data_IF_183735583029
#
_entry.id   IF_183735583029
#
_cell.length_a   1.000
_cell.length_b   1.000
_cell.length_c   1.000
_cell.angle_alpha   90.00
_cell.angle_beta   90.00
_cell.angle_gamma   90.00
#
_symmetry.space_group_name_H-M   'P 1'
#
loop_
_entity.id
_entity.type
_entity.pdbx_description
1 polymer ?
#
# COMPACT_ATOMS: atom_id res chain seq x y z
N UNK A 1 51.73 3.62 42.30
CA UNK A 1 50.37 2.75 41.98
C UNK A 1 49.30 3.54 40.92
N UNK A 2 49.00 3.37 39.92
CA UNK A 2 48.29 4.00 39.00
C UNK A 2 47.58 3.35 38.16
N UNK A 3 45.96 3.41 38.95
CA UNK A 3 45.06 1.81 38.09
C UNK A 3 44.68 3.27 36.70
N UNK A 4 44.85 2.68 36.23
CA UNK A 4 44.12 3.60 35.06
C UNK A 4 42.45 3.50 34.11
N UNK A 5 41.95 4.70 34.38
CA UNK A 5 40.23 4.39 34.01
C UNK A 5 39.74 3.83 32.82
N UNK A 6 40.63 2.79 32.27
CA UNK A 6 40.29 2.52 30.61
C UNK A 6 38.96 1.14 30.65
N UNK A 7 38.40 0.86 31.77
CA UNK A 7 37.53 -0.05 32.02
C UNK A 7 36.55 0.33 31.95
N UNK A 8 35.87 1.48 32.53
CA UNK A 8 34.69 2.11 32.92
C UNK A 8 33.94 2.55 31.92
N UNK A 9 34.93 2.93 30.91
CA UNK A 9 34.05 3.69 29.46
C UNK A 9 34.13 2.85 28.26
N UNK A 10 34.68 1.79 28.35
CA UNK A 10 34.52 0.58 27.40
C UNK A 10 33.73 -0.62 28.01
N UNK A 11 33.00 -0.63 29.07
CA UNK A 11 31.19 -1.13 29.84
C UNK A 11 30.35 -0.32 29.89
N UNK A 12 30.63 0.99 29.59
CA UNK A 12 29.29 1.51 29.31
C UNK A 12 28.84 1.63 27.51
N UNK A 13 30.31 1.52 27.17
CA UNK A 13 29.79 0.98 25.51
C UNK A 13 29.73 0.04 24.76
N UNK A 14 29.51 -0.70 25.82
CA UNK A 14 28.95 -2.29 25.58
C UNK A 14 27.82 -2.56 26.04
N UNK A 15 27.44 -1.93 27.13
CA UNK A 15 26.48 -1.54 27.46
C UNK A 15 25.58 -0.70 26.50
N UNK A 16 25.57 0.35 26.20
CA UNK A 16 24.75 0.75 24.83
C UNK A 16 24.36 -0.07 23.51
N UNK A 17 25.68 -0.76 23.40
CA UNK A 17 25.21 -1.80 22.35
C UNK A 17 24.41 -2.66 22.55
N UNK A 18 24.75 -3.34 24.06
CA UNK A 18 23.43 -4.63 23.93
C UNK A 18 21.90 -3.77 23.82
N UNK A 19 22.19 -3.21 24.78
CA UNK A 19 21.05 -2.33 24.86
C UNK A 19 20.23 -1.85 23.61
N UNK A 20 21.13 -1.68 22.01
CA UNK A 20 20.86 -1.39 20.53
C UNK A 20 20.08 -2.52 20.18
N UNK A 21 20.86 -3.47 20.74
CA UNK A 21 20.74 -5.43 20.22
C UNK A 21 19.25 -5.50 20.81
N UNK A 22 19.00 -5.07 21.99
CA UNK A 22 17.61 -5.37 22.26
C UNK A 22 16.82 -4.88 21.99
N UNK A 23 16.60 -3.55 21.79
CA UNK A 23 15.45 -2.78 20.97
C UNK A 23 15.37 -3.31 19.45
N UNK A 24 16.72 -3.71 18.58
CA UNK A 24 16.50 -4.28 17.61
C UNK A 24 15.89 -5.52 17.53
N UNK A 25 16.20 -6.02 18.31
CA UNK A 25 15.39 -7.18 18.62
C UNK A 25 13.81 -7.39 18.88
N UNK A 26 13.73 -6.49 20.36
CA UNK A 26 12.42 -7.02 20.62
C UNK A 26 11.51 -5.67 19.01
N UNK A 27 12.30 -4.86 18.84
CA UNK A 27 11.23 -4.46 17.49
C UNK A 27 11.33 -4.70 16.08
N UNK A 28 12.04 -6.31 16.14
CA UNK A 28 11.96 -6.71 14.96
C UNK A 28 10.82 -8.28 15.54
N UNK A 29 10.73 -8.75 16.64
CA UNK A 29 10.08 -9.79 16.90
C UNK A 29 8.24 -9.30 16.83
N UNK A 30 7.82 -10.59 15.89
CA UNK A 30 6.23 -10.53 15.87
C UNK A 30 5.25 -11.28 17.23
N UNK A 31 5.12 -10.37 17.75
CA UNK A 31 4.03 -10.56 18.84
C UNK A 31 2.79 -11.10 18.22
N UNK A 32 1.98 -12.66 18.74
CA UNK A 32 1.60 -13.69 17.74
C UNK A 32 0.27 -13.39 19.08
N UNK A 33 -0.75 -12.17 19.36
CA UNK A 33 -1.55 -11.95 20.12
C UNK A 33 -2.85 -13.39 20.28
N UNK A 34 -3.07 -13.64 21.38
CA UNK A 34 -4.29 -14.49 21.55
C UNK A 34 -5.59 -13.50 21.51
N UNK A 35 -6.25 -13.24 20.51
CA UNK A 35 -7.35 -12.54 19.91
C UNK A 35 -8.42 -11.57 21.23
N UNK A 36 -8.45 -12.22 22.04
CA UNK A 36 -9.52 -12.29 23.15
C UNK A 36 -9.86 -11.08 24.38
N UNK A 37 -8.94 -10.73 24.67
CA UNK A 37 -8.93 -9.46 25.72
C UNK A 37 -8.27 -8.26 25.09
N UNK A 38 -7.27 -8.11 23.41
CA UNK A 38 -6.79 -6.48 23.33
C UNK A 38 -8.03 -5.58 22.54
N UNK A 39 -9.14 -6.38 22.22
CA UNK A 39 -9.65 -5.44 21.20
C UNK A 39 -10.55 -4.44 22.06
N UNK A 40 -11.03 -4.76 23.19
CA UNK A 40 -12.22 -3.95 24.29
C UNK A 40 -10.81 -2.79 24.52
N UNK A 41 -9.48 -2.81 24.88
CA UNK A 41 -8.22 -2.02 25.22
C UNK A 41 -7.99 -1.19 24.47
N UNK A 42 -7.99 -1.77 23.28
CA UNK A 42 -7.75 -1.43 22.34
C UNK A 42 -8.86 -0.10 21.68
N UNK A 43 -9.63 -0.14 21.67
CA UNK A 43 -11.39 0.53 21.40
C UNK A 43 -11.42 1.19 22.28
N UNK A 44 -11.15 1.67 23.57
CA UNK A 44 -11.26 2.79 24.40
C UNK A 44 -10.06 3.68 24.65
N UNK A 45 -8.41 3.30 24.18
CA UNK A 45 -7.35 3.95 23.70
C UNK A 45 -7.53 4.60 22.63
N UNK A 46 -8.49 4.28 21.45
CA UNK A 46 -8.45 4.61 20.18
C UNK A 46 -9.55 5.74 20.53
N UNK A 47 -10.36 5.46 21.32
CA UNK A 47 -11.79 6.44 21.46
C UNK A 47 -11.20 7.89 21.89
N UNK A 48 -9.89 7.42 23.13
CA UNK A 48 -9.62 8.16 23.82
C UNK A 48 -8.72 9.24 22.88
N UNK A 49 -7.42 8.81 22.10
CA UNK A 49 -6.94 9.37 21.05
C UNK A 49 -7.57 10.55 20.28
N UNK A 50 -8.51 9.40 19.56
CA UNK A 50 -9.75 10.37 18.56
C UNK A 50 -10.23 11.81 19.45
N UNK A 51 -10.24 11.53 20.53
CA UNK A 51 -10.76 12.76 21.18
C UNK A 51 -9.98 13.93 21.58
N UNK A 52 -8.98 12.98 21.60
CA UNK A 52 -7.46 14.06 21.75
C UNK A 52 -7.27 14.92 20.85
N UNK A 53 -6.97 14.48 19.21
CA UNK A 53 -6.36 14.98 18.41
C UNK A 53 -7.89 15.36 17.50
N UNK A 54 -9.00 15.46 18.01
CA UNK A 54 -9.68 16.29 17.71
C UNK A 54 -9.97 17.62 18.62
N UNK A 55 -9.11 17.33 19.67
CA UNK A 55 -9.57 18.69 20.54
C UNK A 55 -8.31 19.58 20.21
N UNK A 56 -7.08 18.98 19.48
CA UNK A 56 -5.81 19.72 18.90
C UNK A 56 -5.67 20.12 17.84
N UNK A 57 -7.22 19.85 16.76
CA UNK A 57 -7.12 19.92 15.58
C UNK A 57 -8.18 21.44 15.74
N UNK A 58 -8.95 21.53 16.96
CA UNK A 58 -9.88 22.70 17.13
C UNK A 58 -9.24 23.29 17.98
N UNK A 59 -7.94 23.35 18.79
CA UNK A 59 -7.05 24.66 19.51
C UNK A 59 -6.45 25.18 18.36
N UNK A 60 -5.57 24.20 16.76
CA UNK A 60 -4.98 24.78 15.97
C UNK A 60 -6.09 25.97 15.23
N UNK A 61 -6.05 26.94 15.59
CA UNK A 61 -6.55 28.03 14.09
C UNK A 61 -5.83 28.07 13.02
N UNK A 62 -5.80 27.11 12.26
CA UNK A 62 -6.11 27.08 11.10
C UNK A 62 -6.44 28.19 10.19
N UNK A 63 -5.83 29.18 9.15
CA UNK A 63 -6.42 29.99 8.30
C UNK A 63 -7.00 29.40 7.89
N UNK A 64 -8.61 29.94 7.31
CA UNK A 64 -9.48 29.21 6.84
C UNK A 64 -9.23 28.68 5.12
N UNK A 65 -8.55 29.76 4.78
CA UNK A 65 -7.76 29.49 3.48
C UNK A 65 -6.64 28.09 3.28
N UNK A 66 -6.28 28.03 3.80
CA UNK A 66 -5.53 26.65 4.46
C UNK A 66 -6.03 25.19 4.54
N UNK A 67 -7.20 25.78 5.24
CA UNK A 67 -8.37 24.06 5.71
C UNK A 67 -9.23 24.81 3.86
N UNK A 68 -9.45 25.37 3.48
CA UNK A 68 -9.87 25.00 2.05
C UNK A 68 -8.98 24.38 1.23
N UNK A 69 -7.49 24.89 1.12
CA UNK A 69 -6.55 24.52 0.14
C UNK A 69 -6.52 22.96 0.96
N UNK A 70 -6.46 22.11 1.73
CA UNK A 70 -5.81 21.29 1.99
C UNK A 70 -7.29 20.34 1.89
N UNK A 71 -8.22 20.76 2.00
CA UNK A 71 -9.98 19.96 1.14
C UNK A 71 -9.79 19.52 0.23
N UNK A 72 -8.78 20.55 -0.85
CA UNK A 72 -9.24 20.40 -1.91
C UNK A 72 -8.19 19.56 -2.80
N UNK A 73 -7.08 19.53 -1.84
CA UNK A 73 -6.17 18.64 -1.97
C UNK A 73 -5.94 16.83 -1.48
N UNK A 74 -7.22 17.00 -0.27
CA UNK A 74 -7.05 15.85 0.00
C UNK A 74 -8.83 14.81 0.26
N UNK A 75 -9.92 15.87 -0.13
CA UNK A 75 -10.93 15.64 -0.84
C UNK A 75 -10.79 14.89 -2.40
N UNK A 76 -10.40 13.64 -2.22
CA UNK A 76 -11.15 12.45 -3.38
C UNK A 76 -12.39 12.63 -2.51
N UNK A 77 -13.31 12.88 -3.66
CA UNK A 77 -14.73 13.06 -3.24
C UNK A 77 -15.06 11.30 -3.62
N UNK A 78 -15.58 10.95 -1.99
CA UNK A 78 -15.87 9.25 -1.89
C UNK A 78 -17.24 9.10 -2.34
N UNK A 79 -18.13 9.04 -3.26
CA UNK A 79 -19.04 8.68 -3.69
C UNK A 79 -20.08 8.10 -2.60
N UNK A 80 -21.07 9.33 -1.90
CA UNK A 80 -22.39 9.32 -1.77
C UNK A 80 -23.20 8.63 -3.10
N UNK A 81 -23.64 7.64 -3.57
CA UNK A 81 -24.80 6.96 -4.37
C UNK A 81 -25.51 7.52 -4.57
N UNK A 82 -24.97 8.76 -5.52
CA UNK A 82 -26.75 8.95 -6.72
C UNK A 82 -26.04 9.54 -7.66
N UNK A 83 -26.39 8.43 -9.16
CA UNK A 83 -26.46 9.05 -10.37
C UNK A 83 -24.87 8.81 -10.76
N UNK A 84 -24.47 7.72 -11.90
CA UNK A 84 -23.90 7.33 -12.61
C UNK A 84 -24.02 8.57 -13.95
N UNK A 85 -23.70 9.50 -13.63
CA UNK A 85 -24.00 10.83 -15.02
C UNK A 85 -22.41 10.57 -15.09
N UNK A 86 -21.73 10.41 -16.56
CA UNK A 86 -21.02 10.70 -17.04
C UNK A 86 -20.20 12.04 -16.86
N UNK A 87 -19.07 12.02 -16.80
CA UNK A 87 -18.59 13.17 -16.40
C UNK A 87 -18.40 14.15 -17.85
N UNK A 88 -19.50 15.23 -17.50
CA UNK A 88 -19.94 16.18 -18.63
C UNK A 88 -19.45 17.00 -17.56
N UNK A 89 -18.27 17.68 -18.22
CA UNK A 89 -17.83 19.03 -17.44
C UNK A 89 -18.65 20.38 -18.14
N UNK A 90 -19.60 20.78 -16.70
CA UNK A 90 -20.50 21.81 -17.01
C UNK A 90 -20.06 22.41 -15.93
N UNK A 91 -18.98 23.09 -16.10
CA UNK A 91 -18.62 24.12 -14.85
C UNK A 91 -18.03 25.48 -15.50
N UNK A 92 -18.72 26.55 -15.78
CA UNK A 92 -18.41 27.41 -15.92
C UNK A 92 -17.46 28.47 -15.14
N UNK A 93 -16.44 29.41 -16.18
CA UNK A 93 -15.54 29.79 -15.79
C UNK A 93 -14.08 29.62 -15.78
N UNK A 94 -13.07 30.20 -17.11
CA UNK A 94 -11.98 30.42 -16.51
C UNK A 94 -10.78 30.01 -16.66
N UNK A 95 -10.66 28.69 -17.81
CA UNK A 95 -9.45 28.51 -18.88
C UNK A 95 -10.63 27.61 -19.61
N UNK A 96 -10.46 27.64 -20.93
CA UNK A 96 -10.88 27.11 -22.11
C UNK A 96 -9.82 26.38 -22.11
N UNK A 97 -9.77 25.09 -21.49
CA UNK A 97 -9.37 23.75 -22.11
C UNK A 97 -10.38 23.40 -23.65
N UNK A 98 -10.39 23.76 -24.79
CA UNK A 98 -10.79 23.46 -25.56
C UNK A 98 -10.90 21.67 -25.56
N UNK A 99 -12.33 21.27 -25.46
CA UNK A 99 -12.31 19.53 -24.90
C UNK A 99 -13.19 19.61 -26.44
N UNK A 100 -12.72 18.44 -27.29
CA UNK A 100 -13.61 18.39 -28.58
C UNK A 100 -14.93 18.11 -28.32
N UNK A 101 -15.35 18.55 -29.65
CA UNK A 101 -17.50 18.25 -29.17
C UNK A 101 -17.88 16.77 -29.77
N UNK A 102 -18.40 16.47 -28.72
CA UNK A 102 -18.81 14.95 -28.54
C UNK A 102 -19.27 14.70 -30.29
N UNK A 103 -19.64 15.51 -30.75
CA UNK A 103 -20.22 15.05 -32.51
C UNK A 103 -18.83 15.07 -33.71
N UNK A 104 -17.56 15.99 -32.96
CA UNK A 104 -16.16 15.86 -33.51
C UNK A 104 -15.64 14.26 -33.68
N UNK A 105 -15.85 14.36 -31.69
CA UNK A 105 -15.18 12.96 -30.90
C UNK A 105 -15.50 11.65 -31.72
N UNK A 106 -16.60 11.58 -32.15
CA UNK A 106 -17.72 10.53 -33.11
C UNK A 106 -17.62 10.33 -34.38
N UNK A 107 -17.02 11.69 -34.99
CA UNK A 107 -16.61 12.08 -36.27
C UNK A 107 -15.07 11.65 -37.03
N UNK A 108 -14.15 11.74 -35.62
CA UNK A 108 -12.60 11.15 -35.69
C UNK A 108 -12.88 9.72 -36.15
N UNK A 109 -11.55 9.84 -37.00
CA UNK A 109 -11.23 8.37 -37.71
C UNK A 109 -11.85 7.33 -36.73
N UNK A 110 -12.17 6.52 -37.04
CA UNK A 110 -12.10 5.05 -36.02
C UNK A 110 -10.38 4.72 -36.10
N UNK A 111 -10.72 3.73 -35.17
CA UNK A 111 -9.05 2.81 -34.96
C UNK A 111 -8.39 2.79 -36.02
N UNK A 112 -7.00 2.63 -36.37
CA UNK A 112 -6.57 1.95 -37.30
C UNK A 112 -6.55 0.72 -37.04
N UNK A 113 -6.86 0.02 -38.71
CA UNK A 113 -7.13 -1.46 -38.64
C UNK A 113 -5.81 -1.88 -38.18
N UNK A 114 -4.85 -1.18 -38.48
CA UNK A 114 -3.14 -2.09 -38.69
C UNK A 114 -2.96 -1.76 -36.65
N UNK A 115 -3.53 -0.96 -35.66
CA UNK A 115 -3.56 -1.12 -34.19
C UNK A 115 -4.08 -2.12 -33.60
N UNK A 116 -5.15 -2.48 -34.40
CA UNK A 116 -6.39 -3.73 -33.90
C UNK A 116 -5.53 -4.84 -33.69
N UNK A 117 -5.00 -5.19 -35.38
CA UNK A 117 -3.97 -6.48 -35.97
C UNK A 117 -3.13 -6.41 -34.74
N UNK A 118 -2.31 -5.35 -34.77
CA UNK A 118 -1.17 -5.18 -33.77
C UNK A 118 -1.57 -5.46 -32.18
N UNK A 119 -2.52 -5.20 -31.41
CA UNK A 119 -2.87 -5.35 -30.27
C UNK A 119 -3.81 -6.73 -30.13
N UNK A 120 -4.35 -7.34 -31.33
CA UNK A 120 -4.96 -8.81 -31.40
C UNK A 120 -3.32 -9.70 -31.48
N UNK A 121 -2.33 -9.46 -32.18
CA UNK A 121 -1.34 -10.42 -32.47
C UNK A 121 -0.19 -10.19 -30.82
N UNK A 122 0.06 -9.11 -30.14
CA UNK A 122 0.61 -8.62 -28.88
C UNK A 122 -0.56 -9.59 -27.69
N UNK A 123 -1.51 -9.45 -28.21
CA UNK A 123 -2.16 -10.55 -26.77
C UNK A 123 -2.18 -11.80 -26.93
N UNK A 124 -1.90 -12.26 -28.68
CA UNK A 124 -1.93 -13.67 -29.02
C UNK A 124 -0.17 -14.35 -28.21
N UNK A 125 0.89 -13.43 -28.73
CA UNK A 125 2.21 -13.62 -28.10
C UNK A 125 1.99 -13.63 -26.47
N UNK A 126 1.32 -12.76 -25.57
CA UNK A 126 1.08 -13.22 -24.60
C UNK A 126 0.44 -14.14 -23.74
N UNK A 127 -0.20 -14.20 -24.07
CA UNK A 127 -1.53 -15.60 -24.26
C UNK A 127 -0.45 -17.08 -24.08
N UNK A 128 0.32 -16.82 -25.67
CA UNK A 128 1.25 -17.94 -25.72
C UNK A 128 2.39 -17.76 -24.48
N UNK A 129 2.84 -16.70 -24.15
CA UNK A 129 3.96 -17.00 -23.31
C UNK A 129 2.95 -17.08 -21.87
N UNK A 130 2.27 -16.79 -21.53
CA UNK A 130 1.55 -17.50 -19.93
C UNK A 130 1.45 -18.87 -19.96
N UNK A 131 0.78 -19.39 -20.98
CA UNK A 131 0.80 -20.76 -21.43
C UNK A 131 2.20 -21.72 -21.38
N UNK A 132 3.00 -21.13 -21.07
CA UNK A 132 4.75 -21.79 -21.35
C UNK A 132 5.07 -21.61 -20.19
N UNK A 133 4.16 -21.28 -19.25
CA UNK A 133 4.71 -20.90 -17.72
C UNK A 133 3.93 -22.07 -17.43
N UNK A 134 5.02 -23.10 -16.74
CA UNK A 134 4.61 -24.49 -16.48
C UNK A 134 6.05 -25.24 -15.14
N UNK A 135 6.02 -25.72 -14.47
CA UNK A 135 6.95 -26.02 -14.02
C UNK A 135 7.43 -27.79 -14.46
N UNK A 136 8.27 -27.47 -15.20
CA UNK A 136 9.38 -28.41 -15.46
C UNK A 136 9.47 -29.68 -14.41
N UNK A 137 9.05 -31.23 -15.00
CA UNK A 137 9.35 -31.90 -14.09
C UNK A 137 11.20 -32.77 -14.17
N UNK A 138 11.23 -31.98 -12.79
CA UNK A 138 13.06 -32.53 -12.78
C UNK A 138 13.48 -33.82 -11.97
N UNK A 139 11.89 -33.90 -11.67
CA UNK A 139 11.85 -36.05 -10.54
C UNK A 139 10.80 -35.91 -9.64
N UNK A 140 10.61 -36.88 -9.14
CA UNK A 140 9.52 -37.55 -8.33
C UNK A 140 9.74 -36.56 -6.59
N UNK A 141 8.90 -35.65 -6.23
CA UNK A 141 8.13 -34.64 -5.01
C UNK A 141 8.20 -35.94 -3.87
N UNK A 142 7.71 -36.80 -4.55
CA UNK A 142 7.14 -38.00 -3.64
C UNK A 142 7.94 -39.35 -3.78
N UNK A 143 8.55 -39.96 -3.02
CA UNK A 143 8.83 -41.28 -3.01
C UNK A 143 8.48 -41.71 -1.90
N UNK A 144 7.48 -43.01 -2.66
CA UNK A 144 7.24 -44.13 -1.92
C UNK A 144 8.29 -45.27 -1.28
N UNK A 145 8.42 -45.34 -0.12
CA UNK A 145 8.90 -46.23 0.24
C UNK A 145 8.32 -47.80 0.57
N UNK A 146 8.59 -48.24 -0.64
CA UNK A 146 7.86 -50.26 -0.31
C UNK A 146 9.26 -50.73 0.37
N UNK A 147 8.43 -51.23 1.74
CA UNK A 147 9.97 -52.72 2.21
C UNK A 147 10.23 -53.57 1.23
N UNK A 148 10.69 -53.75 1.11
CA UNK A 148 10.99 -55.70 -0.14
C UNK A 148 10.27 -57.07 0.91
N UNK A 149 9.65 -57.10 -0.68
CA UNK A 149 9.01 -58.22 -0.03
C UNK A 149 9.84 -59.08 0.51
N UNK A 150 9.79 -60.06 1.25
CA UNK A 150 10.52 -61.05 1.90
C UNK A 150 10.24 -62.17 1.55
N UNK A 151 11.55 -62.82 0.58
CA UNK A 151 11.02 -64.35 0.18
C UNK A 151 11.25 -65.08 0.74
#
# INVERSE_FOLDING_TARGET
MVSAPYGEQNQVREQESLQKIVERTAGNLIDIPSTFQLERLEQQEAQNRSNEYMSALNTVKLPKQAIRKLHSMTSVKGSDEENSGVVRSSTSSGHSINAPSVREVLSEKTVDPKTIDWMASAVGELHQATESIDVLHVGDLIVTLSPPLAR
#
